data_IF_575752982144
#
_entry.id   IF_575752982144
#
_cell.length_a   1.000
_cell.length_b   1.000
_cell.length_c   1.000
_cell.angle_alpha   90.00
_cell.angle_beta   90.00
_cell.angle_gamma   90.00
#
_symmetry.space_group_name_H-M   'P 1'
#
loop_
_entity.id
_entity.type
_entity.pdbx_description
1 polymer ?
#
# COMPACT_ATOMS: atom_id res chain seq x y z
N UNK A 1 6.12 -26.23 -9.99
CA UNK A 1 5.63 -25.33 -8.90
C UNK A 1 6.97 -25.38 -7.41
N UNK A 2 8.00 -24.36 -7.13
CA UNK A 2 8.35 -24.87 -6.40
C UNK A 2 8.28 -23.67 -5.17
N UNK A 3 7.59 -24.03 -3.87
CA UNK A 3 7.53 -23.46 -2.60
C UNK A 3 9.19 -23.35 -1.99
N UNK A 4 9.78 -22.35 -1.48
CA UNK A 4 10.69 -21.94 -0.59
C UNK A 4 10.47 -21.13 0.44
N UNK A 5 10.78 -21.77 1.68
CA UNK A 5 10.55 -21.36 2.79
C UNK A 5 11.87 -20.33 3.19
N UNK A 6 11.51 -18.92 3.40
CA UNK A 6 12.74 -18.38 3.99
C UNK A 6 12.88 -18.58 5.77
N UNK A 7 14.05 -19.31 6.34
CA UNK A 7 14.66 -19.29 7.64
C UNK A 7 15.38 -18.22 8.08
N UNK A 8 14.87 -17.05 8.32
CA UNK A 8 15.96 -15.96 8.57
C UNK A 8 15.86 -15.70 10.55
N UNK A 9 17.07 -15.44 10.24
CA UNK A 9 17.34 -15.48 12.44
C UNK A 9 17.08 -13.90 12.70
N UNK A 10 16.93 -13.77 13.93
CA UNK A 10 16.79 -12.15 14.30
C UNK A 10 17.89 -11.21 13.80
N UNK A 11 18.95 -11.90 13.45
CA UNK A 11 19.99 -10.50 12.96
C UNK A 11 19.78 -10.31 11.27
N UNK A 12 19.10 -11.18 10.22
CA UNK A 12 18.84 -11.12 9.44
C UNK A 12 17.30 -10.45 8.80
N UNK A 13 16.88 -10.27 10.07
CA UNK A 13 15.41 -9.88 9.96
C UNK A 13 15.67 -8.24 10.09
N UNK A 14 15.30 -7.17 9.19
CA UNK A 14 15.31 -5.90 9.31
C UNK A 14 13.98 -5.88 10.46
N UNK A 15 14.29 -4.43 11.20
CA UNK A 15 13.82 -3.82 12.15
C UNK A 15 12.35 -3.44 11.81
N UNK A 16 11.07 -3.75 12.30
CA UNK A 16 10.22 -3.32 12.16
C UNK A 16 10.02 -1.31 11.98
N UNK A 17 9.51 -1.14 11.36
CA UNK A 17 9.51 0.50 11.07
C UNK A 17 7.72 0.92 11.13
N UNK A 18 7.58 1.51 12.66
CA UNK A 18 6.55 2.22 13.18
C UNK A 18 5.91 2.70 11.72
N UNK A 19 4.98 2.68 11.09
CA UNK A 19 4.44 3.58 10.61
C UNK A 19 3.64 4.98 11.29
N UNK A 20 4.35 6.07 10.86
CA UNK A 20 3.88 7.41 11.15
C UNK A 20 2.67 8.26 10.94
N UNK A 21 1.57 9.15 11.43
CA UNK A 21 1.15 9.98 10.76
C UNK A 21 1.50 10.06 9.37
N UNK A 22 0.46 10.17 8.23
CA UNK A 22 0.60 11.03 7.13
C UNK A 22 0.92 12.49 6.88
N UNK A 23 1.86 13.06 6.67
CA UNK A 23 2.03 14.22 7.02
C UNK A 23 1.41 15.16 5.47
N UNK A 24 0.84 14.36 4.76
CA UNK A 24 0.35 14.66 3.46
C UNK A 24 1.76 15.24 2.42
N UNK A 25 2.72 15.03 2.30
CA UNK A 25 3.44 15.20 1.29
C UNK A 25 3.84 14.96 0.08
N UNK A 26 2.81 14.04 -0.29
CA UNK A 26 2.91 14.15 -1.90
C UNK A 26 3.89 12.77 -2.86
N UNK A 27 4.61 12.96 -2.16
CA UNK A 27 5.46 11.82 -3.20
C UNK A 27 5.15 10.45 -3.38
N UNK A 28 4.18 10.25 -2.76
CA UNK A 28 3.74 8.64 -2.52
C UNK A 28 3.02 8.73 -4.38
N UNK A 29 2.33 10.45 -4.99
CA UNK A 29 1.45 10.20 -6.33
C UNK A 29 2.32 10.41 -7.17
N UNK A 30 3.82 11.16 -7.16
CA UNK A 30 5.11 11.57 -7.49
C UNK A 30 5.52 10.22 -8.33
N UNK A 31 5.88 9.40 -7.30
CA UNK A 31 6.55 8.29 -7.52
C UNK A 31 4.94 6.95 -8.00
N UNK A 32 4.49 7.46 -8.22
CA UNK A 32 3.31 6.30 -8.57
C UNK A 32 2.97 5.88 -10.32
N UNK A 33 3.36 4.30 -10.80
CA UNK A 33 3.91 4.08 -11.81
C UNK A 33 2.40 4.60 -12.86
N UNK A 34 1.33 4.14 -12.17
CA UNK A 34 0.03 4.32 -12.43
C UNK A 34 -0.78 5.08 -12.70
N UNK A 35 0.04 6.45 -12.27
CA UNK A 35 -0.79 7.44 -12.41
C UNK A 35 -2.11 8.02 -11.09
N UNK A 36 -1.71 7.01 -10.00
CA UNK A 36 -3.25 7.24 -9.23
C UNK A 36 -2.91 8.46 -8.10
N UNK A 37 -3.29 8.12 -6.77
CA UNK A 37 -3.52 9.05 -5.85
C UNK A 37 -3.51 8.32 -4.96
N UNK A 38 -2.22 7.35 -3.94
CA UNK A 38 -2.52 6.60 -3.34
C UNK A 38 -2.51 7.67 -1.69
N UNK A 39 -2.22 8.59 -1.68
CA UNK A 39 -2.56 9.02 -0.14
C UNK A 39 -4.02 9.48 -0.35
N UNK A 40 -4.70 9.80 -1.61
CA UNK A 40 -6.49 9.22 -1.37
C UNK A 40 -6.75 8.14 -1.08
N UNK A 41 -5.85 6.97 -2.18
CA UNK A 41 -6.52 5.58 -1.82
C UNK A 41 -6.67 5.13 -0.30
N UNK A 42 -5.57 5.26 0.23
CA UNK A 42 -4.83 5.18 1.58
C UNK A 42 -5.66 5.78 2.63
N UNK A 43 -6.57 7.08 2.48
CA UNK A 43 -8.05 7.50 3.49
C UNK A 43 -8.73 6.60 3.04
N UNK A 44 -9.25 6.07 1.90
CA UNK A 44 -10.59 5.69 1.67
C UNK A 44 -10.35 4.14 1.90
N UNK A 45 -9.33 3.38 2.21
CA UNK A 45 -9.11 2.02 2.30
C UNK A 45 -9.07 1.94 3.96
N UNK A 46 -8.20 2.81 4.16
CA UNK A 46 -8.52 3.02 6.04
C UNK A 46 -10.09 3.09 6.67
N UNK A 47 -10.98 3.42 5.79
CA UNK A 47 -11.99 3.92 5.91
C UNK A 47 -13.33 3.00 5.71
N UNK A 48 -12.77 2.19 5.17
CA UNK A 48 -13.42 0.84 4.33
C UNK A 48 -14.08 1.23 3.06
N UNK A 49 -14.13 2.71 2.59
CA UNK A 49 -14.59 3.36 2.06
C UNK A 49 -14.58 2.39 0.29
N UNK A 50 -15.14 1.23 0.08
CA UNK A 50 -15.07 0.72 -0.96
C UNK A 50 -15.36 1.58 -2.45
N UNK A 51 -16.40 1.98 -2.19
CA UNK A 51 -17.31 2.84 -3.14
C UNK A 51 -16.17 3.38 -4.27
N UNK A 52 -15.95 4.37 -2.81
CA UNK A 52 -15.18 6.03 -2.96
C UNK A 52 -13.75 5.40 -3.89
N UNK A 53 -12.96 3.95 -3.27
CA UNK A 53 -12.07 3.22 -4.08
C UNK A 53 -12.22 2.60 -5.43
N UNK A 54 -13.47 2.35 -5.91
CA UNK A 54 -13.74 1.92 -6.89
C UNK A 54 -13.80 3.05 -7.80
N UNK A 55 -13.89 4.32 -7.33
CA UNK A 55 -14.13 5.45 -8.17
C UNK A 55 -12.49 6.47 -8.40
N UNK A 56 -12.14 5.99 -7.42
CA UNK A 56 -10.27 6.61 -7.53
C UNK A 56 -9.64 5.34 -8.21
N UNK A 57 -10.22 4.50 -9.21
CA UNK A 57 -9.47 3.42 -9.72
C UNK A 57 -8.53 2.78 -8.94
N UNK A 58 -8.44 2.26 -7.84
CA UNK A 58 -7.78 0.96 -6.81
C UNK A 58 -7.53 0.14 -7.81
N UNK A 59 -8.81 -0.55 -8.64
CA UNK A 59 -8.21 -1.61 -9.27
C UNK A 59 -7.42 -1.80 -10.50
N UNK A 60 -6.87 -0.35 -10.66
CA UNK A 60 -5.54 -0.14 -11.69
C UNK A 60 -4.11 -0.17 -10.97
N UNK A 61 -3.83 -0.36 -9.81
CA UNK A 61 -3.12 -0.17 -8.79
C UNK A 61 -2.53 -1.35 -8.88
N UNK A 62 -1.16 -1.74 -9.57
CA UNK A 62 -0.80 -3.11 -10.20
C UNK A 62 0.21 -3.47 -8.79
N UNK A 63 -0.20 -3.10 -7.33
CA UNK A 63 0.74 -3.44 -6.16
C UNK A 63 2.20 -3.27 -6.25
N UNK A 64 2.94 -2.30 -6.85
CA UNK A 64 4.29 -2.21 -7.18
C UNK A 64 5.20 -1.61 -6.11
N UNK A 65 4.44 -1.29 -5.01
CA UNK A 65 4.82 -0.73 -3.90
C UNK A 65 5.95 0.43 -3.83
N UNK A 66 5.67 1.04 -4.84
CA UNK A 66 6.64 2.26 -5.18
C UNK A 66 6.22 3.72 -4.18
N UNK A 67 4.41 3.51 -4.14
CA UNK A 67 4.36 4.89 -3.04
C UNK A 67 4.54 4.36 -1.71
N UNK A 68 4.65 3.46 -1.07
CA UNK A 68 5.74 2.68 0.09
C UNK A 68 6.86 3.33 0.38
N UNK A 69 7.19 2.63 -0.23
CA UNK A 69 8.92 3.35 -0.71
C UNK A 69 9.36 4.22 -0.39
N UNK A 70 8.91 5.60 -1.33
CA UNK A 70 9.01 6.73 -0.85
C UNK A 70 8.20 7.41 0.53
N UNK A 71 7.59 6.88 0.99
CA UNK A 71 6.54 7.49 2.18
C UNK A 71 7.38 7.81 3.27
N UNK A 72 7.64 9.46 3.48
CA UNK A 72 8.55 9.39 4.50
C UNK A 72 7.86 9.01 6.17
N UNK A 73 6.45 8.54 5.91
CA UNK A 73 6.03 7.95 7.14
C UNK A 73 5.88 6.69 7.47
N UNK A 74 6.77 6.26 6.48
CA UNK A 74 6.56 4.54 6.46
C UNK A 74 5.84 3.61 6.63
N UNK A 75 4.64 4.48 6.22
CA UNK A 75 2.80 4.16 5.45
C UNK A 75 3.20 2.65 4.82
N UNK A 76 2.96 2.00 5.29
CA UNK A 76 2.73 0.41 4.18
C UNK A 76 1.51 0.50 3.13
N UNK A 77 1.62 1.58 2.12
CA UNK A 77 0.52 2.16 1.67
C UNK A 77 -0.26 0.85 0.72
N UNK A 78 0.99 0.10 0.05
CA UNK A 78 0.43 -1.10 -0.74
C UNK A 78 0.03 -2.22 -0.12
N UNK A 79 -0.01 -2.55 1.29
CA UNK A 79 -0.69 -3.51 2.33
C UNK A 79 -2.31 -3.21 1.89
N UNK A 80 -2.57 -1.64 2.25
CA UNK A 80 -3.90 -1.81 2.53
C UNK A 80 -4.70 -1.47 1.02
N UNK A 81 -3.68 -1.59 -0.18
CA UNK A 81 -4.60 -1.60 -1.52
C UNK A 81 -4.70 -2.93 -1.80
N UNK A 82 -3.91 -3.75 -1.47
CA UNK A 82 -3.74 -5.14 -1.26
C UNK A 82 -5.43 -5.78 -0.29
N UNK A 83 -5.08 -5.26 0.57
CA UNK A 83 -6.48 -5.62 1.47
C UNK A 83 -7.64 -5.29 0.87
N UNK A 84 -8.14 -4.16 0.41
CA UNK A 84 -9.05 -3.65 0.05
C UNK A 84 -9.36 -4.18 -1.18
N UNK A 85 -8.31 -4.02 -2.52
CA UNK A 85 -8.48 -4.82 -3.56
C UNK A 85 -9.35 -6.90 -3.13
N UNK A 86 -8.94 -7.54 -2.21
CA UNK A 86 -8.90 -8.76 -1.42
C UNK A 86 -11.03 -8.53 -1.09
N UNK A 87 -10.65 -7.89 -0.22
CA UNK A 87 -12.28 -7.14 0.16
C UNK A 87 -13.44 -6.77 -0.85
N UNK A 88 -13.49 -5.99 -1.83
CA UNK A 88 -13.62 -5.60 -3.44
C UNK A 88 -13.84 -7.35 -4.30
N UNK A 89 -12.94 -7.80 -4.23
CA UNK A 89 -13.11 -9.16 -5.42
C UNK A 89 -13.79 -9.83 -4.17
N UNK A 90 -14.68 -9.85 -3.10
CA UNK A 90 -15.19 -10.72 -2.10
C UNK A 90 -16.47 -10.68 -2.00
N UNK A 91 -16.85 -9.05 -2.54
CA UNK A 91 -18.05 -8.44 -2.67
C UNK A 91 -19.04 -8.86 -3.90
#
# INVERSE_FOLDING_TARGET
>A
TTNCLLAADHTESPSEVIAQACIRCGHCAEACPASLLPQQLYWYARAKDYEQLAAHHLPDCIECGACAYVCPSDIPLVQYYRAAKGEIRLM
#
